data_IF_345527246893
#
_entry.id   IF_345527246893
#
_cell.length_a   1.000
_cell.length_b   1.000
_cell.length_c   1.000
_cell.angle_alpha   90.00
_cell.angle_beta   90.00
_cell.angle_gamma   90.00
#
_symmetry.space_group_name_H-M   'P 1'
#
loop_
_entity.id
_entity.type
_entity.pdbx_description
1 polymer ?
#
# COMPACT_ATOMS: atom_id res chain seq x y z
N UNK A 1 2.07 1.84 27.51
CA UNK A 1 2.52 0.49 27.00
C UNK A 1 0.93 0.18 25.85
N UNK A 2 1.04 0.30 24.93
CA UNK A 2 -0.25 0.01 24.01
C UNK A 2 -0.07 -1.48 24.04
N UNK A 3 -0.48 -1.91 24.58
CA UNK A 3 -1.32 -3.49 24.49
C UNK A 3 -1.86 -4.02 22.83
N UNK A 4 -0.83 -5.06 21.96
CA UNK A 4 -0.95 -5.31 21.27
C UNK A 4 -2.21 -6.68 21.40
N UNK A 5 -3.04 -6.26 21.48
CA UNK A 5 -4.54 -7.62 21.98
C UNK A 5 -4.37 -8.41 21.00
N UNK A 6 -4.05 -8.20 19.67
CA UNK A 6 -5.08 -8.87 18.77
C UNK A 6 -3.57 -9.65 18.30
N UNK A 7 -3.35 -10.88 18.51
CA UNK A 7 -2.71 -12.00 18.36
C UNK A 7 -2.78 -12.79 16.64
N UNK A 8 -2.21 -13.06 15.86
CA UNK A 8 -2.22 -13.38 14.64
C UNK A 8 -2.11 -14.99 15.18
N UNK A 9 -3.03 -16.03 14.99
CA UNK A 9 -2.87 -17.69 15.12
C UNK A 9 -1.82 -18.24 14.07
N UNK A 10 -1.03 -17.34 13.28
CA UNK A 10 -0.49 -18.69 12.13
C UNK A 10 1.04 -18.28 12.23
N UNK A 11 1.44 -16.64 13.03
CA UNK A 11 2.47 -16.37 13.36
C UNK A 11 2.18 -15.67 14.71
N UNK A 12 3.91 -15.51 15.13
CA UNK A 12 3.64 -14.80 16.58
C UNK A 12 3.53 -13.19 16.11
N UNK A 13 3.15 -12.36 15.33
CA UNK A 13 2.37 -11.10 15.20
C UNK A 13 1.50 -11.25 15.84
N UNK A 14 1.65 -9.20 16.57
CA UNK A 14 0.82 -8.79 17.03
C UNK A 14 0.26 -7.55 16.99
N UNK A 15 -0.89 -7.40 16.90
CA UNK A 15 -1.42 -6.15 16.46
C UNK A 15 -2.18 -4.87 17.45
N UNK A 16 -1.86 -3.62 16.85
CA UNK A 16 -3.19 -2.78 17.85
C UNK A 16 -4.72 -2.82 17.79
N UNK A 17 -4.85 -3.37 16.55
CA UNK A 17 -6.48 -3.34 16.48
C UNK A 17 -6.53 -4.56 15.20
N UNK A 18 -8.30 -5.28 15.38
CA UNK A 18 -8.54 -6.15 14.63
C UNK A 18 -8.94 -5.89 13.14
N UNK A 19 -8.83 -5.11 12.49
CA UNK A 19 -9.22 -4.78 11.55
C UNK A 19 -7.53 -5.04 10.52
N UNK A 20 -6.13 -4.79 11.62
CA UNK A 20 -5.07 -5.06 10.78
C UNK A 20 -4.70 -6.13 11.11
N UNK A 21 -5.02 -7.37 12.23
CA UNK A 21 -4.59 -8.54 12.36
C UNK A 21 -5.80 -9.62 10.67
N UNK A 22 -7.24 -8.84 10.74
CA UNK A 22 -7.40 -9.43 9.68
C UNK A 22 -7.21 -9.15 8.04
N UNK A 23 -6.39 -7.96 8.01
CA UNK A 23 -5.88 -7.45 6.50
C UNK A 23 -4.68 -8.11 6.77
N UNK A 24 -3.65 -8.35 7.97
CA UNK A 24 -2.79 -9.71 7.87
C UNK A 24 -3.00 -10.84 7.29
N UNK A 25 -4.02 -11.34 8.08
CA UNK A 25 -4.55 -13.29 7.91
C UNK A 25 -4.63 -12.89 6.07
N UNK A 26 -4.99 -12.26 5.57
CA UNK A 26 -4.99 -12.69 3.80
C UNK A 26 -3.82 -12.39 3.47
N UNK A 27 -2.78 -12.13 4.18
CA UNK A 27 -0.88 -12.47 3.76
C UNK A 27 -1.05 -14.15 3.95
N UNK A 28 -1.53 -14.74 4.24
CA UNK A 28 -1.55 -16.40 4.96
C UNK A 28 -2.41 -16.74 3.87
N UNK A 29 -3.02 -16.81 3.75
CA UNK A 29 -4.35 -17.48 2.69
C UNK A 29 -4.14 -17.26 1.06
N UNK A 30 -2.86 -16.30 0.99
CA UNK A 30 -2.69 -15.75 -0.60
C UNK A 30 -3.85 -15.18 -1.17
N UNK A 31 -5.54 -15.69 -0.88
CA UNK A 31 -6.67 -14.58 -1.31
C UNK A 31 -6.19 -13.71 -1.36
N UNK A 32 -6.13 -13.06 -2.70
CA UNK A 32 -6.05 -11.08 -2.87
C UNK A 32 -7.13 -10.97 -3.49
N UNK A 33 -8.29 -11.04 -2.68
CA UNK A 33 -9.70 -10.35 -2.84
C UNK A 33 -10.14 -9.61 -3.45
N UNK A 34 -9.04 -8.27 -3.28
CA UNK A 34 -9.30 -6.82 -4.25
C UNK A 34 -8.26 -7.30 -5.72
N UNK A 35 -9.26 -7.81 -6.61
CA UNK A 35 -8.81 -7.46 -8.01
C UNK A 35 -8.82 -6.34 -8.82
N UNK A 36 -7.70 -5.76 -9.84
CA UNK A 36 -7.88 -5.12 -10.83
C UNK A 36 -8.34 -4.87 -12.02
N UNK A 37 -9.10 -4.46 -12.43
CA UNK A 37 -10.01 -4.71 -13.49
C UNK A 37 -9.36 -4.17 -14.37
N UNK A 38 -8.13 -3.60 -14.74
CA UNK A 38 -7.45 -2.81 -16.50
C UNK A 38 -6.44 -4.34 -16.54
N UNK A 39 -6.04 -5.11 -15.00
CA UNK A 39 -4.83 -6.58 -15.42
C UNK A 39 -4.77 -6.96 -14.31
N UNK A 40 -4.70 -8.22 -14.28
CA UNK A 40 -4.62 -9.50 -13.84
C UNK A 40 -3.86 -9.35 -12.38
N UNK A 41 -3.62 -8.02 -11.61
CA UNK A 41 -2.97 -7.34 -10.03
C UNK A 41 -4.11 -7.67 -9.00
N UNK A 42 -3.84 -8.45 -8.33
CA UNK A 42 -4.54 -8.47 -7.24
C UNK A 42 -4.04 -7.96 -5.63
N UNK A 43 -4.89 -7.50 -5.18
CA UNK A 43 -4.28 -6.69 -3.66
C UNK A 43 -5.11 -7.57 -2.24
N UNK A 44 -4.20 -7.17 -1.30
CA UNK A 44 -4.64 -8.02 -0.05
C UNK A 44 -5.46 -6.99 0.89
N UNK A 45 -5.55 -5.56 0.21
CA UNK A 45 -6.29 -4.80 1.18
C UNK A 45 -6.69 -3.48 -0.25
N UNK A 46 -8.08 -2.48 0.13
CA UNK A 46 -8.88 -2.01 -0.61
C UNK A 46 -7.84 -1.21 -1.28
N UNK A 47 -7.42 -0.75 0.14
CA UNK A 47 -6.32 0.80 -0.04
C UNK A 47 -5.58 0.63 -0.62
N UNK A 48 -4.91 -1.19 -1.10
CA UNK A 48 -3.58 -1.13 -2.26
C UNK A 48 -4.49 -1.02 -3.16
N UNK A 49 -5.95 -1.35 -3.78
CA UNK A 49 -5.94 -1.78 -4.71
C UNK A 49 -5.88 0.04 -5.49
N UNK A 50 -7.17 0.67 -4.73
CA UNK A 50 -7.83 2.28 -5.37
C UNK A 50 -5.80 2.59 -4.91
N UNK A 51 -4.63 2.64 -4.81
CA UNK A 51 -3.55 2.90 -4.92
C UNK A 51 -3.16 2.83 -6.12
N UNK A 52 -2.95 1.15 -6.26
CA UNK A 52 -2.67 1.00 -7.36
C UNK A 52 -3.38 1.51 -9.23
N UNK A 53 -4.63 1.43 -9.27
CA UNK A 53 -5.51 2.08 -10.16
C UNK A 53 -5.16 3.33 -10.43
N UNK A 54 -4.39 4.05 -9.60
CA UNK A 54 -3.79 5.70 -10.02
C UNK A 54 -2.74 5.40 -11.14
N UNK A 55 -2.11 3.98 -11.34
CA UNK A 55 -1.13 4.34 -12.70
C UNK A 55 -1.75 4.17 -13.77
N UNK A 56 -3.62 3.67 -13.26
CA UNK A 56 -4.01 3.29 -14.85
C UNK A 56 -4.27 4.62 -15.49
N UNK A 57 -4.79 5.57 -14.53
CA UNK A 57 -5.26 6.73 -14.88
C UNK A 57 -4.88 7.71 -15.24
N UNK A 58 -3.55 7.79 -15.90
CA UNK A 58 -2.44 8.28 -16.35
C UNK A 58 -1.99 10.24 -15.44
N UNK A 59 -2.87 9.60 -14.27
CA UNK A 59 -2.57 11.30 -13.24
C UNK A 59 -1.62 11.09 -13.02
N UNK A 60 -0.44 11.43 -13.44
CA UNK A 60 0.96 12.44 -12.70
C UNK A 60 0.71 13.34 -12.00
N UNK A 61 0.15 13.73 -10.24
CA UNK A 61 -0.55 14.80 -10.16
C UNK A 61 1.38 15.32 -9.42
N UNK A 62 2.29 15.07 -9.27
CA UNK A 62 3.34 15.29 -8.02
C UNK A 62 4.44 15.69 -9.24
N UNK A 63 4.82 16.64 -9.21
CA UNK A 63 5.87 17.19 -10.07
C UNK A 63 7.71 17.80 -9.04
N UNK A 64 8.29 17.35 -9.32
CA UNK A 64 9.39 17.81 -8.55
C UNK A 64 9.51 19.29 -8.94
N UNK A 65 9.70 20.28 -8.20
CA UNK A 65 10.34 21.63 -8.31
C UNK A 65 11.30 22.34 -8.73
N UNK A 66 12.60 21.07 -8.56
CA UNK A 66 13.82 21.33 -8.97
C UNK A 66 14.46 20.49 -10.55
N UNK A 67 13.76 19.53 -10.36
CA UNK A 67 14.27 18.69 -11.74
C UNK A 67 13.09 18.35 -12.74
N UNK A 68 12.00 18.87 -12.62
CA UNK A 68 10.73 18.95 -13.32
C UNK A 68 10.16 17.15 -13.63
N UNK A 69 11.18 16.26 -13.12
CA UNK A 69 10.44 14.98 -12.62
C UNK A 69 9.05 14.79 -12.42
N UNK A 70 8.39 14.10 -13.03
CA UNK A 70 7.01 13.99 -12.49
C UNK A 70 6.38 12.39 -12.13
N UNK A 71 5.63 12.31 -10.95
CA UNK A 71 5.40 11.24 -10.24
C UNK A 71 4.16 10.69 -9.98
N UNK A 72 3.60 9.35 -10.22
CA UNK A 72 1.96 9.07 -9.55
C UNK A 72 1.68 9.38 -8.05
N UNK A 73 3.11 9.25 -7.44
CA UNK A 73 2.58 9.05 -5.69
C UNK A 73 3.59 9.83 -4.91
N UNK A 74 2.87 10.52 -3.82
CA UNK A 74 3.88 11.31 -3.10
C UNK A 74 4.76 10.97 -2.22
N UNK A 75 4.44 9.41 -1.69
CA UNK A 75 5.76 9.04 -1.27
C UNK A 75 7.23 8.41 -2.25
N UNK A 76 6.67 8.89 -3.26
CA UNK A 76 8.18 8.45 -4.81
C UNK A 76 8.66 9.83 -4.91
N UNK A 77 7.94 11.06 -5.10
CA UNK A 77 8.71 12.15 -5.19
C UNK A 77 9.34 12.36 -3.64
N UNK A 78 8.32 12.24 -2.80
CA UNK A 78 9.42 12.60 -1.23
C UNK A 78 10.96 11.48 -1.25
N UNK A 79 10.98 10.11 -1.87
CA UNK A 79 11.99 9.51 -1.86
C UNK A 79 13.14 10.08 -2.59
N UNK A 80 12.03 10.71 -3.89
CA UNK A 80 13.44 11.46 -4.64
C UNK A 80 13.82 12.78 -4.07
N UNK A 81 13.64 13.70 -3.16
CA UNK A 81 13.51 14.39 -3.35
C UNK A 81 15.17 14.51 -2.27
N UNK A 82 14.56 13.61 -0.90
CA UNK A 82 15.94 12.99 -0.25
C UNK A 82 16.83 12.57 -0.55
N UNK A 83 16.78 11.79 -1.89
CA UNK A 83 17.76 10.94 -2.40
C UNK A 83 18.57 11.78 -3.49
N UNK A 84 18.19 12.40 -4.24
CA UNK A 84 18.67 13.31 -5.12
C UNK A 84 19.44 15.24 -4.82
N UNK A 85 18.04 14.86 -4.09
CA UNK A 85 18.28 16.85 -3.29
C UNK A 85 18.61 16.63 -1.94
#
# INVERSE_FOLDING_TARGET
ESDRRFQCPICPKRFLRQYNLNAHLNTHSQVRAHACTQCDKSFLRPYDLSRHQRIHSNSKPYTCNICQLIFIRNDAIWRHYRRAH
#
